data_IF_334590352759
#
_entry.id   IF_334590352759
#
_cell.length_a   1.000
_cell.length_b   1.000
_cell.length_c   1.000
_cell.angle_alpha   90.00
_cell.angle_beta   90.00
_cell.angle_gamma   90.00
#
_symmetry.space_group_name_H-M   'P 1'
#
loop_
_entity.id
_entity.type
_entity.pdbx_description
1 polymer ?
#
# COMPACT_ATOMS: atom_id res chain seq x y z
N UNK A 1 -2.33 -19.28 -6.97
CA UNK A 1 -1.51 -18.81 -6.88
C UNK A 1 -0.78 -18.59 -8.74
N UNK A 2 0.04 -19.20 -9.19
CA UNK A 2 0.62 -19.31 -10.45
C UNK A 2 -0.31 -18.39 -11.64
N UNK A 3 -1.47 -18.55 -11.78
CA UNK A 3 -1.69 -17.77 -12.74
C UNK A 3 -1.85 -16.19 -12.60
N UNK A 4 -2.34 -15.72 -11.74
CA UNK A 4 -2.20 -14.16 -11.43
C UNK A 4 -0.47 -13.99 -11.36
N UNK A 5 0.25 -14.72 -10.23
CA UNK A 5 1.83 -14.30 -10.09
C UNK A 5 2.82 -14.65 -11.39
N UNK A 6 2.20 -15.03 -12.16
CA UNK A 6 3.01 -15.08 -13.73
C UNK A 6 1.92 -14.11 -14.51
N UNK A 7 0.87 -13.46 -14.03
CA UNK A 7 0.09 -12.13 -14.49
C UNK A 7 0.66 -10.45 -14.08
N UNK A 8 2.28 -10.80 -12.50
CA UNK A 8 2.41 -9.90 -12.35
C UNK A 8 1.97 -9.64 -10.88
N UNK A 9 1.22 -9.87 -10.49
CA UNK A 9 0.34 -9.70 -9.19
C UNK A 9 1.27 -10.30 -8.04
N UNK A 10 1.94 -9.56 -7.20
CA UNK A 10 2.86 -10.03 -6.00
C UNK A 10 2.02 -10.46 -4.60
N UNK A 11 2.23 -11.64 -4.26
CA UNK A 11 1.73 -12.03 -2.67
C UNK A 11 2.11 -11.87 -1.52
N UNK A 12 2.23 -10.46 -1.42
CA UNK A 12 3.79 -9.86 -0.31
C UNK A 12 3.08 -10.14 0.86
N UNK A 13 1.58 -10.53 0.97
CA UNK A 13 1.29 -11.16 2.72
C UNK A 13 0.45 -11.98 2.77
N UNK A 14 0.97 -12.93 3.34
CA UNK A 14 0.48 -14.52 3.49
C UNK A 14 0.13 -14.78 4.92
N UNK A 15 -1.15 -15.45 4.97
CA UNK A 15 -0.87 -15.99 6.76
C UNK A 15 -0.62 -16.72 6.94
N UNK A 16 -0.30 -17.42 8.19
CA UNK A 16 0.24 -18.57 8.70
C UNK A 16 -0.40 -20.28 8.05
N UNK A 17 -1.84 -19.65 8.09
CA UNK A 17 -3.03 -20.87 7.86
C UNK A 17 -3.01 -20.55 5.93
N UNK A 18 -2.30 -20.44 5.27
CA UNK A 18 -1.91 -19.92 3.51
C UNK A 18 -2.88 -18.67 2.86
N UNK A 19 -3.76 -18.30 3.71
CA UNK A 19 -4.87 -17.22 3.06
C UNK A 19 -3.70 -15.52 2.58
N UNK A 20 -4.06 -15.39 1.40
CA UNK A 20 -3.42 -14.04 0.79
C UNK A 20 -3.83 -12.98 1.70
N UNK A 21 -3.07 -12.36 2.43
CA UNK A 21 -3.71 -10.90 3.03
C UNK A 21 -3.66 -9.80 2.57
N UNK A 22 -2.28 -9.59 1.71
CA UNK A 22 -2.26 -8.36 1.13
C UNK A 22 -1.49 -9.04 -0.30
N UNK A 23 -1.61 -7.69 -1.40
CA UNK A 23 -0.96 -8.37 -2.82
C UNK A 23 -1.08 -7.09 -3.23
N UNK A 24 0.35 -6.95 -3.45
CA UNK A 24 0.93 -5.80 -4.73
C UNK A 24 1.10 -5.99 -6.27
N UNK A 25 1.29 -4.85 -6.98
CA UNK A 25 1.52 -4.98 -8.29
C UNK A 25 2.75 -4.35 -8.89
N UNK A 26 4.10 -4.40 -8.56
CA UNK A 26 5.03 -4.39 -8.62
C UNK A 26 5.26 -2.92 -9.84
N UNK A 27 4.84 -2.96 -11.29
CA UNK A 27 4.72 -2.38 -11.81
C UNK A 27 4.06 -1.17 -12.06
N UNK A 28 3.40 -0.85 -11.12
CA UNK A 28 2.33 0.39 -10.70
C UNK A 28 3.14 1.15 -9.30
N UNK A 29 2.94 2.47 -10.09
CA UNK A 29 3.68 3.35 -9.07
C UNK A 29 3.31 3.23 -7.65
N UNK A 30 2.01 2.86 -7.15
CA UNK A 30 1.67 2.79 -6.21
C UNK A 30 0.27 1.75 -5.95
N UNK A 31 0.35 0.34 -5.71
CA UNK A 31 -0.61 -0.44 -6.29
C UNK A 31 -0.49 -1.41 -4.80
N UNK A 32 -1.65 -1.12 -3.68
CA UNK A 32 -1.88 -2.57 -2.70
C UNK A 32 -3.05 -2.23 -2.24
N UNK A 33 -3.41 -3.85 -2.48
CA UNK A 33 -4.87 -4.36 -1.87
C UNK A 33 -4.58 -4.94 -0.60
N UNK A 34 -5.24 -5.13 0.67
CA UNK A 34 -5.30 -6.06 1.51
C UNK A 34 -6.76 -6.32 1.84
N UNK A 35 -7.02 -7.87 2.45
CA UNK A 35 -8.06 -8.40 3.61
C UNK A 35 -8.52 -7.51 4.54
N UNK A 36 -7.74 -7.35 5.49
CA UNK A 36 -7.69 -6.65 6.52
C UNK A 36 -8.35 -4.92 6.16
N UNK A 37 -8.62 -4.61 7.56
CA UNK A 37 -9.58 -2.99 7.69
C UNK A 37 -8.34 -1.42 7.90
N UNK A 38 -7.53 -1.13 7.62
CA UNK A 38 -6.28 -0.92 8.35
C UNK A 38 -6.65 0.63 8.57
N UNK A 39 -8.28 0.87 8.35
CA UNK A 39 -9.16 2.35 8.76
C UNK A 39 -9.40 2.19 10.26
N UNK A 40 -9.62 1.10 10.58
CA UNK A 40 -9.92 0.52 12.13
C UNK A 40 -8.77 1.09 12.89
N UNK A 41 -7.06 0.91 12.26
CA UNK A 41 -6.20 1.29 13.12
C UNK A 41 -5.26 2.78 12.78
N UNK A 42 -6.28 3.26 12.13
CA UNK A 42 -5.75 4.76 11.70
C UNK A 42 -6.21 5.81 12.49
N UNK A 43 -5.36 6.27 12.93
CA UNK A 43 -5.63 7.89 14.00
C UNK A 43 -5.52 9.16 13.30
N UNK A 44 -5.85 10.33 14.09
CA UNK A 44 -6.03 11.72 13.41
C UNK A 44 -4.64 12.38 13.27
N UNK A 45 -3.44 11.72 14.30
CA UNK A 45 -2.36 12.22 14.55
C UNK A 45 -1.29 12.18 13.58
N UNK A 46 -1.30 10.41 13.47
CA UNK A 46 -0.42 9.65 12.30
C UNK A 46 -0.85 9.27 11.36
N UNK A 47 -2.27 8.70 10.96
CA UNK A 47 -2.79 8.03 10.13
C UNK A 47 -2.35 6.88 10.08
N UNK A 48 -3.03 6.23 8.77
CA UNK A 48 -2.36 4.85 9.06
C UNK A 48 -0.90 4.45 7.53
N UNK A 49 -0.29 4.12 8.05
CA UNK A 49 1.15 4.36 7.14
C UNK A 49 0.39 4.21 5.77
N UNK A 50 -0.07 3.04 5.54
CA UNK A 50 -0.89 2.56 3.80
C UNK A 50 -1.99 3.96 3.39
N UNK A 51 -2.47 4.66 4.30
CA UNK A 51 -2.92 5.53 3.43
C UNK A 51 -2.18 7.09 3.58
N UNK A 52 -1.06 6.89 4.52
CA UNK A 52 -0.31 8.29 4.27
C UNK A 52 0.46 8.00 3.15
N UNK A 53 0.98 6.39 2.64
CA UNK A 53 1.76 6.38 1.58
C UNK A 53 0.76 6.55 -0.05
N UNK A 54 -0.37 6.18 0.19
CA UNK A 54 -0.91 6.18 -1.04
C UNK A 54 -1.33 7.93 -1.66
N UNK A 55 -1.53 8.73 -0.41
CA UNK A 55 -1.64 9.94 -0.45
C UNK A 55 -0.25 10.78 -1.13
N UNK A 56 1.12 9.98 -0.71
CA UNK A 56 2.24 10.75 -1.25
C UNK A 56 2.48 10.34 -2.16
N UNK A 57 2.82 8.78 -2.97
CA UNK A 57 2.67 8.54 -4.16
C UNK A 57 1.34 8.91 -5.27
N UNK A 58 0.15 9.33 -4.83
CA UNK A 58 -0.70 9.82 -5.67
C UNK A 58 -0.22 11.73 -6.05
N UNK A 59 0.82 12.09 -5.57
CA UNK A 59 0.85 13.38 -5.55
C UNK A 59 2.02 13.03 -6.22
N UNK A 60 3.18 12.12 -5.88
CA UNK A 60 4.08 11.99 -6.59
C UNK A 60 3.86 12.03 -8.18
N UNK A 61 2.79 10.77 -8.60
CA UNK A 61 2.12 10.41 -10.06
C UNK A 61 1.39 11.62 -10.90
N UNK A 62 0.80 12.71 -10.06
CA UNK A 62 0.88 14.15 -10.47
C UNK A 62 1.39 15.35 -10.68
N UNK A 63 2.95 14.87 -10.57
CA UNK A 63 4.03 15.92 -10.74
C UNK A 63 3.97 17.05 -9.16
N UNK A 64 3.52 16.91 -8.30
CA UNK A 64 3.62 17.84 -7.01
C UNK A 64 4.15 17.48 -6.36
N UNK A 65 5.41 17.53 -5.84
CA UNK A 65 6.70 17.62 -5.19
C UNK A 65 5.73 18.25 -3.90
N UNK A 66 5.90 17.54 -2.64
CA UNK A 66 5.70 17.44 -1.27
C UNK A 66 6.77 18.96 -0.75
N UNK A 67 6.27 19.65 -0.26
CA UNK A 67 7.51 20.40 0.74
C UNK A 67 8.12 19.20 1.90
N UNK A 68 9.45 19.27 2.09
CA UNK A 68 9.80 18.22 3.05
C UNK A 68 8.90 18.66 4.27
N UNK A 69 8.29 17.71 5.16
CA UNK A 69 7.64 17.86 6.19
C UNK A 69 8.73 17.85 7.33
N UNK A 70 9.82 18.88 8.01
CA UNK A 70 10.18 18.91 8.87
C UNK A 70 9.71 18.34 10.18
N UNK A 71 10.54 17.55 10.60
CA UNK A 71 10.56 16.80 11.68
C UNK A 71 9.99 17.55 12.75
N UNK A 72 9.33 16.93 13.46
CA UNK A 72 8.93 16.57 14.80
C UNK A 72 9.69 15.85 15.73
#
# INVERSE_FOLDING_TARGET
>A
MTKLGEGGLDFSGVSDDGLVEVVELPEHPWFLACQFHPEFTSNPLDGHPLFTSFVVAARSCQGLKLPRVAGA
#
